data_IF_259839704747
#
_entry.id   IF_259839704747
#
_cell.length_a   1.000
_cell.length_b   1.000
_cell.length_c   1.000
_cell.angle_alpha   90.00
_cell.angle_beta   90.00
_cell.angle_gamma   90.00
#
_symmetry.space_group_name_H-M   'P 1'
#
loop_
_entity.id
_entity.type
_entity.pdbx_description
1 polymer ?
#
# COMPACT_ATOMS: atom_id res chain seq x y z
N UNK A 1 -11.84 26.34 -50.07
CA UNK A 1 -12.41 25.15 -49.66
C UNK A 1 -12.04 26.01 -48.24
N UNK A 2 -12.89 25.32 -46.98
CA UNK A 2 -13.13 25.58 -45.49
C UNK A 2 -12.17 25.20 -45.60
N UNK A 3 -11.02 25.48 -44.78
CA UNK A 3 -10.23 25.76 -42.86
C UNK A 3 -11.09 24.57 -41.86
N UNK A 4 -10.88 23.45 -42.04
CA UNK A 4 -11.58 22.62 -40.79
C UNK A 4 -10.45 22.85 -39.60
N UNK A 5 -11.84 24.12 -38.67
CA UNK A 5 -11.70 24.11 -37.57
C UNK A 5 -11.43 23.15 -36.30
N UNK A 6 -10.65 23.31 -34.98
CA UNK A 6 -10.16 21.94 -34.26
C UNK A 6 -11.45 22.32 -33.41
N UNK A 7 -12.21 21.52 -33.68
CA UNK A 7 -13.30 21.30 -32.97
C UNK A 7 -13.08 20.65 -31.54
N UNK A 8 -14.02 22.08 -30.53
CA UNK A 8 -14.55 21.56 -29.66
C UNK A 8 -14.89 19.92 -29.26
N UNK A 9 -14.29 19.20 -29.07
CA UNK A 9 -14.20 18.01 -28.38
C UNK A 9 -14.26 18.09 -27.09
N UNK A 10 -15.30 18.00 -26.44
CA UNK A 10 -15.88 17.77 -24.88
C UNK A 10 -15.29 17.18 -24.22
N UNK A 11 -14.72 17.07 -22.95
CA UNK A 11 -13.51 15.78 -22.62
C UNK A 11 -13.74 14.83 -22.31
N UNK A 12 -15.36 14.32 -22.53
CA UNK A 12 -16.00 13.16 -22.09
C UNK A 12 -16.09 12.24 -22.95
N UNK A 13 -16.44 12.97 -24.34
CA UNK A 13 -16.24 12.14 -25.82
C UNK A 13 -15.18 11.69 -25.88
N UNK A 14 -14.11 12.75 -25.94
CA UNK A 14 -12.30 11.66 -25.95
C UNK A 14 -12.75 11.02 -25.44
N UNK A 15 -12.37 10.83 -24.10
CA UNK A 15 -12.25 9.55 -22.50
C UNK A 15 -13.64 8.90 -22.83
N UNK A 16 -14.43 8.85 -23.59
CA UNK A 16 -15.75 7.71 -23.94
C UNK A 16 -14.55 6.92 -24.98
N UNK A 17 -14.10 7.56 -26.18
CA UNK A 17 -13.50 6.62 -27.07
C UNK A 17 -12.73 6.78 -26.72
N UNK A 18 -11.55 6.20 -25.79
CA UNK A 18 -10.51 6.18 -25.41
C UNK A 18 -10.76 5.03 -24.56
N UNK A 19 -11.88 5.17 -23.91
CA UNK A 19 -12.30 3.68 -23.09
C UNK A 19 -11.94 2.53 -24.64
N UNK A 20 -12.77 2.76 -25.29
CA UNK A 20 -13.13 1.62 -26.87
C UNK A 20 -12.23 0.74 -26.70
N UNK A 21 -11.21 1.72 -27.23
CA UNK A 21 -9.52 1.13 -27.06
C UNK A 21 -8.90 0.51 -26.19
N UNK A 22 -8.99 -0.06 -24.71
CA UNK A 22 -8.96 -0.60 -23.96
C UNK A 22 -7.72 -0.02 -22.98
N UNK A 23 -8.38 -0.66 -22.21
CA UNK A 23 -7.40 -0.20 -20.41
C UNK A 23 -5.51 -0.22 -20.99
N UNK A 24 -4.47 0.39 -20.65
CA UNK A 24 -3.48 0.42 -20.90
C UNK A 24 -2.57 1.34 -19.60
N UNK A 25 -0.98 1.02 -19.22
CA UNK A 25 -0.66 1.37 -17.92
C UNK A 25 -0.58 2.93 -18.37
N UNK A 26 -0.83 3.61 -19.40
CA UNK A 26 -0.36 5.42 -20.04
C UNK A 26 -1.76 6.10 -20.10
N UNK A 27 -3.19 5.23 -20.07
CA UNK A 27 -4.52 5.58 -20.35
C UNK A 27 -5.10 6.96 -19.09
N UNK A 28 -4.60 6.49 -18.08
CA UNK A 28 -4.70 7.86 -16.37
C UNK A 28 -4.20 9.03 -16.73
N UNK A 29 -3.26 8.83 -17.98
CA UNK A 29 -2.84 10.34 -18.95
C UNK A 29 -3.94 11.33 -18.98
N UNK A 30 -5.07 10.59 -19.66
CA UNK A 30 -6.01 11.38 -20.24
C UNK A 30 -7.30 11.82 -19.60
N UNK A 31 -6.62 11.89 -18.10
CA UNK A 31 -7.71 11.87 -17.21
C UNK A 31 -7.53 13.20 -16.08
N UNK A 32 -8.28 13.89 -15.70
CA UNK A 32 -7.69 15.32 -14.81
C UNK A 32 -6.91 14.25 -13.39
N UNK A 33 -5.65 14.79 -13.00
CA UNK A 33 -4.86 14.82 -12.09
C UNK A 33 -4.56 15.52 -10.91
N UNK A 34 -4.43 15.30 -9.26
CA UNK A 34 -4.35 15.70 -8.16
C UNK A 34 -3.05 15.54 -7.69
N UNK A 35 -2.62 16.08 -7.01
CA UNK A 35 -1.12 15.74 -6.52
C UNK A 35 -0.07 15.94 -6.74
N UNK A 36 0.18 15.48 -8.01
CA UNK A 36 1.32 15.34 -9.03
C UNK A 36 2.13 16.04 -8.62
N UNK A 37 3.54 16.26 -8.54
CA UNK A 37 4.15 17.25 -8.70
C UNK A 37 4.92 17.96 -10.39
N UNK A 38 4.83 19.18 -10.26
CA UNK A 38 5.61 19.90 -11.48
C UNK A 38 6.87 19.80 -11.69
N UNK A 39 7.31 18.92 -12.70
CA UNK A 39 8.69 18.72 -12.59
C UNK A 39 9.31 20.31 -14.17
N UNK A 40 10.35 20.48 -13.71
CA UNK A 40 11.02 21.34 -14.26
C UNK A 40 11.37 20.94 -15.63
N UNK A 41 11.38 19.89 -16.25
CA UNK A 41 12.18 18.84 -17.37
C UNK A 41 10.90 18.06 -17.63
N UNK A 42 9.85 17.84 -18.56
CA UNK A 42 9.32 16.67 -19.00
C UNK A 42 10.49 16.07 -19.63
N UNK A 43 11.49 16.09 -20.08
CA UNK A 43 12.17 15.03 -20.91
C UNK A 43 13.09 14.15 -20.49
N UNK A 44 13.72 14.60 -19.40
CA UNK A 44 13.86 14.00 -18.26
C UNK A 44 13.26 13.41 -17.38
N UNK A 45 11.97 13.72 -17.00
CA UNK A 45 11.16 12.91 -16.22
C UNK A 45 10.51 11.77 -17.43
N UNK A 46 10.42 11.90 -18.50
CA UNK A 46 9.87 10.84 -19.71
C UNK A 46 11.08 9.88 -19.97
N UNK A 47 12.79 10.42 -19.71
CA UNK A 47 13.57 9.68 -19.59
C UNK A 47 13.76 8.56 -18.72
N UNK A 48 13.67 8.68 -17.51
CA UNK A 48 13.63 8.49 -16.31
C UNK A 48 12.15 7.45 -16.49
N UNK A 49 11.14 7.50 -16.64
CA UNK A 49 10.32 6.86 -16.79
C UNK A 49 10.38 5.33 -17.83
N UNK A 50 11.03 5.89 -18.72
CA UNK A 50 11.36 4.95 -19.72
C UNK A 50 12.45 3.83 -18.78
N UNK A 51 13.47 4.52 -18.17
CA UNK A 51 14.58 3.78 -17.82
C UNK A 51 14.01 2.73 -16.35
N UNK A 52 13.07 3.17 -15.29
CA UNK A 52 12.32 2.11 -14.73
C UNK A 52 11.62 1.25 -15.45
N UNK A 53 10.83 1.65 -17.00
CA UNK A 53 10.03 0.54 -17.26
C UNK A 53 11.13 -0.83 -17.50
N UNK A 54 12.70 -0.68 -17.95
CA UNK A 54 13.64 -1.41 -18.60
C UNK A 54 14.37 -2.21 -17.06
N UNK A 55 13.73 -1.93 -16.15
CA UNK A 55 14.42 -2.27 -14.66
C UNK A 55 13.46 -3.65 -14.20
N UNK A 56 13.83 -4.74 -13.32
CA UNK A 56 13.53 -5.86 -13.52
C UNK A 56 11.99 -5.39 -12.34
N UNK A 57 10.68 -6.53 -12.52
CA UNK A 57 9.87 -5.96 -11.24
C UNK A 57 10.62 -6.12 -9.79
N UNK A 58 9.96 -5.69 -9.02
CA UNK A 58 10.03 -5.58 -7.66
C UNK A 58 9.13 -6.60 -7.13
N UNK A 59 8.15 -6.92 -7.48
CA UNK A 59 7.24 -8.05 -7.10
C UNK A 59 6.52 -8.97 -8.30
N UNK A 60 6.26 -10.05 -8.08
CA UNK A 60 5.85 -11.50 -9.01
C UNK A 60 4.42 -11.10 -9.12
N UNK A 61 3.48 -11.11 -10.14
CA UNK A 61 2.03 -11.48 -10.08
C UNK A 61 1.56 -12.37 -9.36
N UNK A 62 2.38 -13.53 -9.29
CA UNK A 62 1.73 -14.91 -8.37
C UNK A 62 1.59 -14.21 -6.90
N UNK A 63 2.54 -13.21 -6.50
CA UNK A 63 3.00 -12.65 -5.19
C UNK A 63 1.44 -12.06 -5.10
N UNK A 64 1.34 -10.94 -5.59
CA UNK A 64 -0.21 -10.21 -5.87
C UNK A 64 -1.39 -10.77 -5.70
N UNK A 65 -1.20 -12.10 -6.71
CA UNK A 65 -2.60 -13.22 -6.57
C UNK A 65 -2.80 -13.97 -5.31
N UNK A 66 -1.25 -14.41 -4.64
CA UNK A 66 -1.55 -15.48 -3.29
C UNK A 66 -2.12 -14.24 -2.06
N UNK A 67 -1.71 -12.80 -1.90
CA UNK A 67 -2.08 -11.91 -1.10
C UNK A 67 -3.03 -11.56 -1.62
N UNK A 68 -3.93 -11.59 -2.49
CA UNK A 68 -5.48 -11.32 -2.95
C UNK A 68 -6.55 -12.70 -2.50
N UNK A 69 -5.81 -13.66 -2.67
CA UNK A 69 -6.37 -15.10 -2.35
C UNK A 69 -6.71 -14.98 -0.71
N UNK A 70 -5.23 -14.96 0.23
CA UNK A 70 -5.40 -14.21 1.48
C UNK A 70 -6.15 -13.18 2.26
N UNK A 71 -6.20 -12.49 1.33
CA UNK A 71 -7.83 -11.36 1.40
C UNK A 71 -8.79 -11.68 1.73
N UNK A 72 -8.83 -12.82 0.67
CA UNK A 72 -10.74 -13.19 0.49
C UNK A 72 -10.77 -14.15 1.49
N UNK A 73 -9.62 -14.61 2.09
CA UNK A 73 -10.09 -15.32 3.60
C UNK A 73 -10.29 -14.03 4.82
N UNK A 74 -9.75 -12.70 4.65
CA UNK A 74 -10.01 -11.92 5.64
C UNK A 74 -11.34 -11.38 5.30
N UNK A 75 -11.85 -11.04 3.95
CA UNK A 75 -12.86 -10.40 3.23
C UNK A 75 -14.26 -11.60 3.84
N UNK A 76 -13.88 -12.93 4.29
CA UNK A 76 -14.61 -14.29 4.63
C UNK A 76 -14.41 -14.04 5.93
N UNK A 77 -14.25 -13.47 7.14
CA UNK A 77 -13.78 -13.49 8.71
C UNK A 77 -12.86 -14.35 8.99
N UNK A 78 -12.15 -15.64 8.02
CA UNK A 78 -11.09 -16.39 8.14
C UNK A 78 -9.77 -15.90 8.59
N UNK A 79 -9.75 -14.83 8.37
CA UNK A 79 -8.09 -14.43 8.49
C UNK A 79 -8.36 -12.84 9.21
N UNK A 80 -7.28 -12.34 9.74
CA UNK A 80 -7.19 -10.87 9.95
C UNK A 80 -5.65 -10.32 9.17
N UNK A 81 -5.95 -9.06 9.06
CA UNK A 81 -5.32 -8.18 8.08
C UNK A 81 -4.75 -6.98 8.93
N UNK A 82 -3.01 -7.17 9.02
CA UNK A 82 -2.19 -6.51 9.67
C UNK A 82 -1.35 -5.99 8.34
N UNK A 83 -1.46 -4.42 8.45
CA UNK A 83 -1.13 -3.43 7.68
C UNK A 83 -0.77 -2.26 8.08
N UNK A 84 1.04 -2.24 8.13
CA UNK A 84 1.48 -1.11 9.40
C UNK A 84 3.24 -0.83 8.86
N UNK A 85 3.91 -0.30 9.00
CA UNK A 85 4.88 0.31 8.57
C UNK A 85 5.46 1.87 8.64
N UNK A 86 6.15 2.57 7.87
CA UNK A 86 6.19 4.36 8.17
C UNK A 86 5.48 5.11 7.20
N UNK A 87 5.28 6.25 7.96
CA UNK A 87 4.51 7.28 7.29
C UNK A 87 4.66 7.61 5.69
N UNK A 88 6.15 8.03 5.77
CA UNK A 88 6.90 7.71 4.27
C UNK A 88 8.36 7.00 4.73
N UNK A 89 9.17 6.08 4.05
CA UNK A 89 10.08 5.81 4.31
C UNK A 89 10.94 7.30 3.25
N UNK A 90 12.33 7.41 4.01
CA UNK A 90 13.30 8.35 3.79
C UNK A 90 14.35 7.91 3.48
N UNK A 91 15.07 7.87 2.01
CA UNK A 91 16.69 7.70 1.78
C UNK A 91 17.71 7.86 2.79
N UNK A 92 17.80 8.41 3.98
CA UNK A 92 18.49 8.88 4.99
C UNK A 92 18.42 7.81 6.00
N UNK A 93 17.06 7.12 5.91
CA UNK A 93 16.82 6.41 7.15
C UNK A 93 16.96 4.96 6.47
N UNK A 94 17.79 4.84 5.67
CA UNK A 94 17.61 3.31 4.72
C UNK A 94 19.21 2.53 5.14
N UNK A 95 18.85 1.66 6.14
CA UNK A 95 19.41 1.03 7.09
C UNK A 95 18.95 -0.83 7.43
N UNK A 96 20.15 -1.76 7.13
CA UNK A 96 20.03 -2.56 7.26
C UNK A 96 19.26 -3.10 8.49
N UNK A 97 19.84 -2.35 9.89
CA UNK A 97 19.03 -1.83 11.34
C UNK A 97 17.22 -1.60 11.33
N UNK A 98 17.22 -0.47 10.07
CA UNK A 98 16.02 0.01 10.40
C UNK A 98 15.24 -1.17 10.07
N UNK A 99 15.46 -1.65 8.50
CA UNK A 99 14.50 -2.76 8.36
C UNK A 99 14.18 -3.49 9.47
N UNK A 100 15.23 -4.51 9.70
CA UNK A 100 15.45 -5.37 10.83
C UNK A 100 14.41 -4.83 11.60
N UNK A 101 14.62 -3.90 12.34
CA UNK A 101 13.64 -3.56 13.52
C UNK A 101 12.43 -3.50 13.44
N UNK A 102 12.05 -3.01 12.40
CA UNK A 102 10.52 -3.01 11.63
C UNK A 102 10.19 -3.98 11.89
N UNK A 103 10.77 -4.90 10.96
CA UNK A 103 10.26 -6.13 10.31
C UNK A 103 9.83 -6.75 11.71
N UNK A 104 11.34 -6.71 13.21
CA UNK A 104 10.91 -7.28 13.95
C UNK A 104 9.63 -6.73 14.80
N UNK A 105 9.26 -5.72 14.58
CA UNK A 105 8.20 -5.17 15.48
C UNK A 105 6.87 -5.59 14.82
N UNK A 106 7.08 -5.35 13.39
CA UNK A 106 5.55 -6.05 12.71
C UNK A 106 5.32 -7.69 13.38
N UNK A 107 6.28 -8.46 13.28
CA UNK A 107 6.42 -10.12 13.29
C UNK A 107 5.57 -10.29 14.99
N UNK A 108 6.16 -8.90 16.28
CA UNK A 108 5.70 -9.61 17.11
C UNK A 108 3.98 -9.31 17.28
N UNK A 109 3.55 -7.99 16.64
CA UNK A 109 2.23 -7.45 16.69
C UNK A 109 1.56 -8.75 16.14
N UNK A 110 2.14 -9.59 14.99
CA UNK A 110 1.54 -10.38 13.93
C UNK A 110 1.36 -11.87 14.69
N UNK A 111 1.60 -12.50 15.45
CA UNK A 111 1.76 -13.29 16.47
C UNK A 111 1.10 -13.11 18.06
N UNK A 112 1.40 -12.19 18.50
CA UNK A 112 0.44 -11.56 19.49
C UNK A 112 -1.47 -11.96 18.77
N UNK A 113 -1.77 -10.70 17.79
CA UNK A 113 -2.91 -10.82 17.17
C UNK A 113 -3.50 -12.64 16.80
N UNK A 114 -2.46 -13.14 16.01
CA UNK A 114 -2.91 -14.45 15.63
C UNK A 114 -3.21 -15.18 16.82
N UNK A 115 -2.54 -14.93 17.87
CA UNK A 115 -2.53 -15.72 19.40
C UNK A 115 -4.14 -15.26 20.02
N UNK A 116 -4.50 -14.29 20.17
CA UNK A 116 -5.37 -13.54 20.55
C UNK A 116 -6.41 -13.55 19.93
N UNK A 117 -6.82 -13.76 18.49
CA UNK A 117 -7.89 -13.87 17.55
C UNK A 117 -8.01 -14.74 17.19
N UNK A 118 -7.10 -15.95 17.71
CA UNK A 118 -7.32 -17.65 16.89
C UNK A 118 -7.20 -17.52 15.44
N UNK A 119 -6.74 -16.84 15.13
CA UNK A 119 -7.01 -16.87 13.14
C UNK A 119 -6.19 -16.21 12.49
N UNK A 120 -5.66 -16.66 11.58
CA UNK A 120 -4.15 -16.32 10.74
C UNK A 120 -3.95 -14.58 10.31
N UNK A 121 -3.21 -14.31 10.39
CA UNK A 121 -2.50 -12.94 10.57
C UNK A 121 -2.00 -12.71 8.92
N UNK A 122 -2.60 -12.30 7.90
CA UNK A 122 -2.04 -11.40 6.47
C UNK A 122 -1.38 -10.29 6.69
N UNK A 123 0.20 -10.63 7.04
CA UNK A 123 1.15 -9.31 7.14
C UNK A 123 1.61 -8.58 5.64
N UNK A 124 1.36 -7.16 6.16
CA UNK A 124 1.49 -6.35 4.75
C UNK A 124 2.28 -5.37 5.61
N UNK A 125 3.54 -5.10 5.00
CA UNK A 125 4.16 -3.65 5.52
C UNK A 125 3.95 -3.23 4.16
N UNK A 126 3.75 -1.48 5.19
CA UNK A 126 4.12 -0.04 4.07
C UNK A 126 5.74 0.41 4.15
N UNK A 127 5.65 -0.70 3.29
CA UNK A 127 7.73 -0.71 3.00
C UNK A 127 8.13 -1.09 1.69
N UNK A 128 9.26 -0.44 0.99
CA UNK A 128 10.27 -1.06 0.25
C UNK A 128 9.02 -0.09 -1.01
N UNK A 129 8.55 1.11 -0.85
CA UNK A 129 7.87 2.07 -2.07
C UNK A 129 6.57 3.58 -1.11
N UNK A 130 6.94 3.15 -0.23
CA UNK A 130 6.29 4.12 0.63
C UNK A 130 6.95 5.96 0.61
N UNK A 131 7.42 6.21 -0.59
CA UNK A 131 7.99 7.29 -0.75
C UNK A 131 7.23 8.36 -0.87
N UNK A 132 6.09 8.40 -1.45
CA UNK A 132 5.21 9.50 -1.73
C UNK A 132 4.29 9.77 -0.79
N UNK A 133 3.72 11.46 -0.33
CA UNK A 133 3.06 11.93 0.31
C UNK A 133 2.43 13.01 -0.22
N UNK A 134 0.81 12.64 -0.40
CA UNK A 134 -0.12 13.30 -0.75
C UNK A 134 -0.10 15.03 0.34
N UNK A 135 -0.17 16.19 -0.25
CA UNK A 135 -0.28 17.33 0.75
C UNK A 135 -1.36 18.32 0.60
N UNK A 136 -1.93 18.83 1.85
CA UNK A 136 -2.88 20.05 1.63
C UNK A 136 -2.94 21.07 1.31
N UNK A 137 -1.78 21.77 0.88
CA UNK A 137 -1.33 22.92 0.13
C UNK A 137 0.10 22.50 -0.68
N UNK A 138 0.43 23.31 -1.73
CA UNK A 138 1.22 22.87 -2.41
C UNK A 138 2.43 23.79 -2.23
N UNK A 139 2.40 24.33 -0.94
CA UNK A 139 3.56 25.37 -0.31
C UNK A 139 3.33 25.04 0.43
N UNK A 140 4.32 25.43 1.37
CA UNK A 140 5.20 25.25 2.63
C UNK A 140 5.72 27.00 3.28
N UNK A 141 4.92 27.61 4.23
CA UNK A 141 5.44 28.52 4.84
C UNK A 141 6.43 28.57 6.28
N UNK A 142 7.83 29.07 6.31
CA UNK A 142 8.37 28.81 7.33
C UNK A 142 9.17 30.09 7.45
N UNK A 143 8.99 30.90 8.73
CA UNK A 143 10.05 32.37 8.44
C UNK A 143 9.12 33.17 7.79
N UNK A 144 7.79 33.14 7.34
CA UNK A 144 7.65 34.09 6.03
C UNK A 144 8.57 33.77 4.56
N UNK A 145 8.98 32.71 4.53
CA UNK A 145 9.18 32.19 3.24
C UNK A 145 8.35 30.60 2.41
N UNK A 146 7.81 31.27 1.35
CA UNK A 146 6.97 30.02 0.97
C UNK A 146 8.08 29.21 -0.28
N UNK A 147 7.79 28.03 0.01
CA UNK A 147 8.51 26.86 -0.86
C UNK A 147 7.31 25.82 -0.85
N UNK A 148 7.86 25.51 -2.00
CA UNK A 148 7.02 24.18 -2.32
C UNK A 148 7.32 23.10 -1.29
N UNK A 149 5.81 22.51 -1.51
CA UNK A 149 5.66 21.38 0.00
C UNK A 149 6.62 20.03 -0.58
N UNK A 150 7.46 19.84 0.90
CA UNK A 150 7.89 18.56 0.35
C UNK A 150 6.92 17.24 0.03
N UNK A 151 7.15 16.30 -0.56
CA UNK A 151 6.21 15.49 -1.67
C UNK A 151 6.51 14.17 -1.04
N UNK A 152 7.93 13.81 -0.65
CA UNK A 152 8.38 12.66 0.18
C UNK A 152 9.37 12.42 -1.32
N UNK A 153 10.58 11.94 -0.77
CA UNK A 153 11.82 11.61 -1.05
C UNK A 153 11.87 11.20 -2.76
N UNK A 154 11.18 10.45 -3.37
CA UNK A 154 10.55 10.03 -4.47
C UNK A 154 10.75 11.79 -5.50
N UNK A 155 9.98 12.55 -4.63
CA UNK A 155 9.82 13.59 -5.45
C UNK A 155 10.92 14.98 -5.05
N UNK A 156 11.15 15.16 -3.73
CA UNK A 156 12.19 16.45 -3.60
C UNK A 156 12.57 16.34 -2.14
N UNK A 157 13.57 16.98 -2.01
CA UNK A 157 14.23 16.57 -0.90
C UNK A 157 13.34 17.09 0.61
N UNK A 158 13.52 16.98 1.60
CA UNK A 158 12.96 17.33 3.23
C UNK A 158 13.20 18.60 3.18
N UNK A 159 14.26 18.98 3.38
CA UNK A 159 14.95 20.48 3.44
C UNK A 159 14.51 21.48 3.00
N UNK A 160 14.47 23.02 3.62
CA UNK A 160 13.48 23.35 3.67
C UNK A 160 14.54 25.06 2.89
N UNK A 161 15.15 24.29 1.26
CA UNK A 161 15.51 25.45 0.75
C UNK A 161 14.85 25.63 -0.98
N UNK A 162 15.33 26.66 -1.11
CA UNK A 162 14.83 26.41 -2.88
C UNK A 162 15.41 25.27 -3.77
N UNK A 163 16.53 25.11 -3.95
CA UNK A 163 16.98 24.06 -4.88
C UNK A 163 16.62 22.30 -4.33
N UNK A 164 16.68 22.61 -3.17
CA UNK A 164 16.11 21.47 -2.28
C UNK A 164 14.52 20.71 -2.64
N UNK A 165 13.52 21.90 -2.61
CA UNK A 165 11.95 21.68 -2.98
C UNK A 165 11.84 21.55 -4.37
N UNK A 166 12.92 21.58 -5.55
CA UNK A 166 12.28 21.32 -6.59
C UNK A 166 12.64 19.72 -6.72
N UNK A 167 11.06 19.77 -7.64
CA UNK A 167 11.28 18.25 -8.02
C UNK A 167 12.22 17.74 -8.85
N UNK A 168 12.50 16.52 -8.76
CA UNK A 168 13.61 16.01 -9.45
C UNK A 168 13.38 14.63 -10.27
N UNK A 169 13.08 13.96 -11.27
CA UNK A 169 12.75 12.90 -11.40
C UNK A 169 13.73 11.68 -11.28
N UNK A 170 15.20 11.98 -11.41
CA UNK A 170 15.69 11.19 -10.70
C UNK A 170 15.73 10.64 -9.55
N UNK A 171 15.25 10.84 -8.67
CA UNK A 171 14.61 10.38 -7.23
C UNK A 171 14.06 8.93 -7.81
N UNK A 172 12.98 9.64 -8.60
CA UNK A 172 11.85 7.70 -8.96
C UNK A 172 12.83 7.18 -9.16
N UNK A 173 14.66 6.99 -9.89
CA UNK A 173 15.29 5.52 -9.86
C UNK A 173 16.02 5.05 -8.37
N UNK A 174 16.03 6.44 -7.31
CA UNK A 174 16.64 6.02 -6.26
C UNK A 174 15.67 4.95 -5.50
N UNK A 175 14.17 5.95 -5.23
CA UNK A 175 13.51 5.05 -4.92
C UNK A 175 13.31 3.72 -4.72
N UNK A 176 13.54 3.37 -6.50
CA UNK A 176 13.50 1.73 -6.73
C UNK A 176 14.95 1.27 -6.59
N UNK A 177 15.70 1.83 -6.42
CA UNK A 177 16.51 0.93 -5.71
C UNK A 177 16.64 0.44 -3.91
N UNK A 178 16.25 1.77 -3.52
CA UNK A 178 16.23 0.99 -2.17
C UNK A 178 15.09 0.53 -2.06
N UNK A 179 13.91 0.41 -2.63
CA UNK A 179 13.10 -0.39 -2.91
C UNK A 179 13.48 -1.99 -2.97
N UNK A 180 14.12 -2.13 -4.00
CA UNK A 180 14.84 -3.38 -4.20
C UNK A 180 15.51 -3.86 -3.22
N UNK A 181 16.61 -3.24 -2.61
CA UNK A 181 17.45 -3.35 -1.24
C UNK A 181 16.46 -3.57 -0.74
N UNK A 182 15.32 -2.95 0.17
CA UNK A 182 14.72 -3.28 1.22
C UNK A 182 13.85 -4.60 1.04
N UNK A 183 13.67 -4.69 -0.27
CA UNK A 183 12.53 -5.98 -0.29
C UNK A 183 13.02 -7.13 -0.42
N UNK A 184 14.46 -7.14 -0.94
CA UNK A 184 15.22 -8.44 -1.09
C UNK A 184 16.24 -8.69 0.62
N UNK A 185 16.01 -7.50 0.98
CA UNK A 185 16.58 -7.83 2.47
C UNK A 185 15.31 -8.39 3.51
N UNK A 186 14.30 -8.02 3.07
CA UNK A 186 12.80 -8.78 3.69
C UNK A 186 12.62 -10.16 3.62
N UNK A 187 12.81 -10.37 2.07
CA UNK A 187 12.89 -11.70 1.46
C UNK A 187 13.85 -12.70 2.72
N UNK A 188 14.61 -11.89 2.64
CA UNK A 188 15.72 -12.89 3.05
C UNK A 188 15.20 -13.34 4.86
N UNK A 189 14.97 -12.50 5.13
CA UNK A 189 14.58 -12.45 6.86
C UNK A 189 13.24 -13.07 6.71
N UNK A 190 12.61 -12.89 5.74
CA UNK A 190 10.65 -13.90 5.94
C UNK A 190 10.80 -15.15 5.64
N UNK A 191 12.28 -15.64 5.27
CA UNK A 191 12.47 -17.50 4.70
C UNK A 191 13.59 -17.59 5.38
N UNK A 192 14.73 -16.50 5.35
CA UNK A 192 16.13 -17.18 6.13
C UNK A 192 15.97 -17.38 7.68
N UNK A 193 14.95 -18.25 8.37
CA UNK A 193 14.60 -18.42 9.27
C UNK A 193 14.84 -16.74 10.48
N UNK A 194 15.01 -15.39 9.80
CA UNK A 194 14.76 -14.89 11.04
C UNK A 194 13.68 -14.93 11.28
N UNK A 195 12.32 -15.08 10.86
CA UNK A 195 11.30 -15.43 11.21
C UNK A 195 10.53 -16.24 11.37
N UNK A 196 11.23 -17.08 12.34
CA UNK A 196 11.12 -18.14 12.86
C UNK A 196 10.12 -17.86 14.34
N UNK A 197 9.04 -18.16 14.37
CA UNK A 197 8.01 -18.23 15.45
C UNK A 197 8.99 -18.39 17.53
N UNK A 198 9.96 -18.88 16.80
CA UNK A 198 10.74 -18.98 18.56
C UNK A 198 11.07 -17.90 18.90
N UNK A 199 12.20 -17.25 17.07
CA UNK A 199 12.92 -15.97 16.96
C UNK A 199 12.00 -14.58 17.72
N UNK A 200 10.40 -14.53 17.20
CA UNK A 200 9.56 -13.65 17.63
C UNK A 200 8.77 -13.73 19.10
N UNK A 201 8.92 -14.68 20.31
CA UNK A 201 8.58 -15.16 21.41
C UNK A 201 9.86 -14.31 21.62
N UNK A 202 11.00 -14.59 21.72
CA UNK A 202 12.42 -14.13 22.64
C UNK A 202 12.06 -12.46 22.30
N UNK A 203 11.85 -12.15 21.06
CA UNK A 203 11.86 -10.91 21.09
C UNK A 203 10.92 -10.09 21.82
N UNK A 204 9.08 -10.71 22.51
CA UNK A 204 8.53 -10.28 22.78
C UNK A 204 8.82 -10.31 24.00
N UNK A 205 9.91 -10.92 24.55
CA UNK A 205 9.98 -11.30 26.50
C UNK A 205 11.27 -9.97 26.43
N UNK A 206 12.07 -9.76 25.27
CA UNK A 206 12.73 -8.23 25.82
C UNK A 206 11.92 -7.45 25.28
N UNK A 207 10.78 -7.32 25.25
CA UNK A 207 9.99 -5.27 25.44
C UNK A 207 9.81 -5.55 26.82
N UNK A 208 9.13 -6.41 27.30
CA UNK A 208 8.29 -6.29 28.56
C UNK A 208 8.70 -5.87 30.12
N UNK A 209 10.26 -6.18 30.13
CA UNK A 209 10.92 -5.78 31.14
C UNK A 209 11.03 -4.11 31.71
N UNK A 210 10.33 -3.08 30.46
CA UNK A 210 11.03 -2.35 30.77
C UNK A 210 9.65 -0.79 30.73
N UNK A 211 8.13 -1.78 31.13
CA UNK A 211 7.11 -0.73 30.72
C UNK A 211 6.39 -0.69 31.81
N UNK A 212 5.77 0.00 32.31
CA UNK A 212 4.29 0.12 33.58
C UNK A 212 3.11 -0.48 33.18
N UNK A 213 2.94 -1.13 31.62
CA UNK A 213 2.16 -1.84 30.98
C UNK A 213 2.38 -3.16 31.13
N UNK A 214 3.56 -3.81 31.62
CA UNK A 214 4.27 -4.51 31.88
C UNK A 214 3.57 -5.61 31.75
N UNK A 215 3.15 -5.93 32.88
CA UNK A 215 2.57 -7.03 33.83
C UNK A 215 1.10 -7.51 32.73
N UNK A 216 0.13 -7.12 31.95
CA UNK A 216 -0.58 -7.60 30.92
C UNK A 216 0.17 -8.00 30.13
N UNK A 217 0.93 -7.79 29.46
CA UNK A 217 1.57 -8.14 28.57
C UNK A 217 2.98 -9.02 28.54
N UNK A 218 3.02 -9.71 29.89
CA UNK A 218 3.88 -10.50 30.61
C UNK A 218 2.86 -11.23 30.46
N UNK A 219 1.78 -11.47 30.83
CA UNK A 219 0.91 -12.77 31.07
C UNK A 219 0.49 -13.15 30.41
N UNK A 220 -0.03 -12.55 28.62
CA UNK A 220 0.12 -13.00 27.32
C UNK A 220 0.71 -13.24 26.92
N UNK A 221 2.30 -13.04 26.63
CA UNK A 221 3.40 -13.42 26.45
C UNK A 221 3.88 -14.78 26.96
N UNK A 222 3.30 -15.03 28.58
CA UNK A 222 3.83 -16.33 29.03
C UNK A 222 2.69 -17.28 28.58
N UNK A 223 1.63 -16.91 28.30
CA UNK A 223 0.68 -17.81 27.25
C UNK A 223 0.94 -18.40 26.39
N UNK A 224 1.29 -16.91 25.57
CA UNK A 224 2.16 -17.71 24.12
C UNK A 224 3.17 -19.02 24.26
N UNK A 225 4.24 -18.26 25.30
CA UNK A 225 5.18 -19.42 25.55
C UNK A 225 4.29 -20.78 25.91
N UNK A 226 3.73 -21.33 26.84
CA UNK A 226 2.91 -22.35 26.71
C UNK A 226 2.21 -23.17 25.70
N UNK A 227 1.85 -22.55 24.81
CA UNK A 227 0.60 -22.75 23.56
C UNK A 227 2.17 -23.54 22.79
N UNK A 228 3.17 -22.43 22.83
CA UNK A 228 4.27 -23.04 21.76
C UNK A 228 4.87 -23.98 21.92
N UNK A 229 5.43 -24.31 23.55
CA UNK A 229 5.68 -25.20 23.70
C UNK A 229 4.98 -26.81 24.16
N UNK A 230 3.62 -26.36 24.42
CA UNK A 230 2.55 -27.57 23.87
C UNK A 230 2.71 -27.99 22.74
N UNK A 231 2.53 -27.09 21.62
CA UNK A 231 2.88 -27.47 20.03
C UNK A 231 4.08 -28.43 20.11
N UNK A 232 5.10 -27.88 20.63
CA UNK A 232 6.82 -28.77 20.35
C UNK A 232 6.43 -30.38 21.52
N UNK A 233 5.70 -29.93 22.49
CA UNK A 233 4.97 -31.24 22.92
C UNK A 233 4.63 -32.12 22.19
N UNK A 234 3.14 -32.19 21.12
CA UNK A 234 2.60 -32.55 20.73
C UNK A 234 3.34 -32.78 18.87
N UNK A 235 4.77 -32.63 18.83
CA UNK A 235 6.20 -32.79 17.59
C UNK A 235 5.90 -31.71 16.87
N UNK A 236 5.21 -30.91 16.72
CA UNK A 236 5.29 -29.68 15.93
C UNK A 236 6.41 -28.54 16.20
N UNK A 237 7.21 -28.72 15.96
CA UNK A 237 8.25 -27.71 15.79
C UNK A 237 8.94 -27.11 14.84
N UNK A 238 9.82 -25.99 14.83
CA UNK A 238 10.39 -25.97 13.34
C UNK A 238 10.69 -26.62 12.33
N UNK A 239 11.83 -27.44 13.41
CA UNK A 239 12.44 -28.07 12.48
C UNK A 239 11.80 -29.44 11.72
N UNK A 240 10.47 -29.89 12.35
CA UNK A 240 9.24 -31.15 11.87
C UNK A 240 8.49 -29.93 10.56
N UNK A 241 8.86 -28.79 10.89
CA UNK A 241 7.23 -27.85 10.07
C UNK A 241 8.06 -26.74 9.69
N UNK A 242 8.43 -26.48 8.15
CA UNK A 242 8.57 -25.51 7.52
C UNK A 242 7.96 -24.46 7.60
N UNK A 243 6.35 -24.11 7.87
CA UNK A 243 5.79 -23.50 7.73
C UNK A 243 5.46 -22.72 9.46
N UNK A 244 6.29 -23.09 10.25
CA UNK A 244 6.86 -22.31 11.58
C UNK A 244 8.36 -21.50 11.16
N UNK A 245 8.87 -21.73 10.45
CA UNK A 245 10.20 -21.41 9.82
C UNK A 245 10.45 -20.04 9.46
N UNK A 246 9.55 -19.84 8.14
CA UNK A 246 8.98 -19.29 7.11
C UNK A 246 7.88 -18.37 7.17
N UNK A 247 7.55 -16.96 6.66
CA UNK A 247 6.32 -16.55 6.93
C UNK A 247 5.84 -16.05 5.19
N UNK A 248 4.92 -15.45 4.89
CA UNK A 248 4.45 -14.72 3.89
C UNK A 248 4.57 -13.29 4.47
N UNK A 249 4.95 -12.87 3.86
CA UNK A 249 5.29 -10.92 4.26
C UNK A 249 5.35 -10.32 2.56
N UNK A 250 3.99 -9.66 2.91
CA UNK A 250 3.60 -8.41 1.49
C UNK A 250 4.13 -6.93 2.10
N UNK A 251 4.44 -6.20 0.51
CA UNK A 251 4.42 -5.00 0.51
C UNK A 251 3.01 -4.02 -0.09
N UNK A 252 3.44 -2.75 0.58
CA UNK A 252 2.31 -1.77 -0.23
C UNK A 252 2.52 -0.51 0.44
N UNK A 253 2.09 0.62 -0.66
CA UNK A 253 1.94 2.12 -0.42
C UNK A 253 1.00 2.56 -0.87
N UNK A 254 1.07 4.00 -1.16
CA UNK A 254 -0.20 4.63 -1.59
C UNK A 254 0.60 4.96 -3.57
N UNK A 255 0.24 4.67 -4.03
CA UNK A 255 0.62 4.55 -5.69
C UNK A 255 0.11 6.23 -6.22
N UNK A 256 0.41 7.31 -5.64
CA UNK A 256 0.66 8.38 -5.69
C UNK A 256 1.25 9.02 -7.11
N UNK A 257 2.01 8.65 -7.35
CA UNK A 257 3.04 9.40 -8.53
C UNK A 257 2.80 7.90 -9.69
N UNK A 258 1.90 8.80 -10.20
CA UNK A 258 1.29 7.70 -11.10
C UNK A 258 2.31 7.31 -12.75
N UNK A 259 3.28 8.29 -12.76
CA UNK A 259 4.48 8.01 -13.56
C UNK A 259 5.10 7.13 -13.44
N UNK A 260 6.01 7.22 -12.00
CA UNK A 260 6.57 5.87 -11.50
C UNK A 260 5.77 4.29 -11.71
N UNK A 261 4.74 4.52 -11.18
CA UNK A 261 3.91 3.34 -11.25
C UNK A 261 3.39 2.76 -11.86
N UNK A 262 2.99 3.60 -13.69
CA UNK A 262 2.99 3.25 -14.81
C UNK A 262 4.52 2.23 -15.20
N UNK A 263 5.64 2.66 -15.25
CA UNK A 263 6.71 2.45 -15.84
C UNK A 263 6.97 1.09 -15.15
N UNK A 264 6.54 0.73 -13.47
CA UNK A 264 6.49 -0.59 -13.17
C UNK A 264 5.20 -1.61 -13.18
N UNK A 265 4.44 -1.34 -14.18
CA UNK A 265 3.48 -2.21 -14.82
C UNK A 265 4.07 -2.90 -15.69
N UNK A 266 3.76 -4.10 -15.33
CA UNK A 266 4.18 -5.27 -16.21
C UNK A 266 2.72 -6.21 -16.34
N UNK A 267 3.05 -6.98 -17.74
CA UNK A 267 1.74 -7.85 -18.38
C UNK A 267 2.76 -9.35 -17.37
N UNK A 268 1.52 -9.70 -16.76
CA UNK A 268 2.32 -10.75 -16.32
C UNK A 268 2.23 -12.31 -17.38
N UNK A 269 3.14 -12.82 -17.26
CA UNK A 269 3.66 -14.07 -18.95
C UNK A 269 2.21 -15.16 -18.37
N UNK A 270 1.90 -15.31 -17.39
CA UNK A 270 1.13 -16.41 -17.07
C UNK A 270 -0.47 -16.13 -17.49
N UNK A 271 -1.02 -15.11 -17.23
CA UNK A 271 -2.32 -14.71 -17.36
C UNK A 271 -2.78 -13.97 -18.34
N UNK A 272 -1.47 -13.01 -18.91
CA UNK A 272 -2.04 -12.01 -19.77
C UNK A 272 -2.20 -10.44 -18.99
N UNK A 273 -2.71 -10.37 -17.83
CA UNK A 273 -3.45 -9.54 -17.26
C UNK A 273 -2.21 -8.58 -16.62
N UNK A 274 -2.30 -7.27 -16.25
CA UNK A 274 -1.74 -6.39 -16.19
C UNK A 274 -1.35 -6.07 -14.40
N UNK A 275 -0.35 -5.97 -14.09
CA UNK A 275 0.32 -6.44 -12.38
C UNK A 275 1.27 -4.86 -12.51
N UNK A 276 0.81 -3.71 -11.39
CA UNK A 276 1.82 -2.86 -10.47
C UNK A 276 2.60 -3.74 -10.20
N UNK A 277 3.96 -3.97 -10.37
CA UNK A 277 5.13 -4.76 -9.77
C UNK A 277 5.61 -3.85 -8.85
N UNK A 278 5.49 -2.70 -8.41
CA UNK A 278 6.03 -1.68 -7.31
C UNK A 278 5.79 -2.24 -5.80
N UNK A 279 4.55 -3.02 -6.18
CA UNK A 279 4.30 -3.51 -4.46
C UNK A 279 3.37 -4.52 -4.93
N UNK A 280 3.12 -5.53 -3.41
CA UNK A 280 1.94 -6.46 -3.72
C UNK A 280 0.46 -5.90 -3.37
N UNK A 281 0.14 -4.61 -2.85
CA UNK A 281 -0.92 -4.06 -2.61
C UNK A 281 -0.71 -2.19 -2.67
N UNK A 282 -1.79 -2.23 -3.16
CA UNK A 282 -1.55 -0.48 -3.91
C UNK A 282 -2.56 -0.23 -3.06
N UNK A 283 -2.86 1.11 -2.40
CA UNK A 283 -3.70 1.65 -2.50
C UNK A 283 -4.08 3.39 -2.85
N UNK A 284 -5.38 3.48 -3.12
CA UNK A 284 -5.81 5.24 -3.71
C UNK A 284 -5.74 6.16 -2.50
N UNK A 285 -5.06 7.23 -2.30
CA UNK A 285 -5.70 7.95 -0.95
C UNK A 285 -6.94 8.80 -0.83
N UNK A 286 -7.08 9.16 0.19
CA UNK A 286 -8.44 10.06 0.40
C UNK A 286 -8.27 11.32 -0.24
N UNK A 287 -7.27 11.60 -0.99
CA UNK A 287 -7.16 13.06 -1.47
C UNK A 287 -7.21 12.76 -3.01
N UNK A 288 -7.01 11.24 -3.62
CA UNK A 288 -6.69 11.19 -5.06
C UNK A 288 -7.37 9.87 -5.71
N UNK A 289 -8.78 9.79 -4.73
CA UNK A 289 -10.05 8.58 -5.18
C UNK A 289 -11.04 9.32 -5.76
N UNK A 290 -11.26 10.29 -6.86
CA UNK A 290 -12.26 10.63 -7.66
C UNK A 290 -12.45 9.76 -9.02
N UNK A 291 -13.70 9.46 -9.14
CA UNK A 291 -14.50 8.41 -9.02
C UNK A 291 -14.07 8.14 -10.84
N UNK A 292 -13.93 9.60 -11.51
CA UNK A 292 -13.72 10.40 -12.85
C UNK A 292 -12.04 10.38 -13.13
N UNK A 293 -11.22 10.30 -11.88
CA UNK A 293 -9.71 10.75 -12.45
C UNK A 293 -8.79 9.74 -12.43
N UNK A 294 -7.40 10.55 -12.93
CA UNK A 294 -6.19 9.58 -13.21
C UNK A 294 -6.39 7.91 -12.26
N UNK A 295 -6.07 8.59 -10.93
CA UNK A 295 -6.01 7.56 -10.11
C UNK A 295 -6.52 6.15 -10.29
N UNK A 296 -8.05 6.68 -10.13
CA UNK A 296 -8.63 5.69 -10.38
C UNK A 296 -9.08 4.95 -11.56
N UNK A 297 -8.95 5.35 -12.47
CA UNK A 297 -8.53 5.04 -14.29
C UNK A 297 -7.73 4.35 -14.17
N UNK A 298 -6.10 4.44 -13.35
CA UNK A 298 -5.39 3.67 -13.21
C UNK A 298 -5.47 2.37 -12.14
N UNK A 299 -5.73 2.55 -11.41
CA UNK A 299 -6.07 1.02 -10.53
C UNK A 299 -7.27 0.35 -10.85
N UNK A 300 -8.14 0.70 -12.41
CA UNK A 300 -9.11 0.08 -12.87
C UNK A 300 -8.40 -1.18 -13.58
N UNK A 301 -7.48 -0.98 -14.05
CA UNK A 301 -6.50 -2.03 -15.01
C UNK A 301 -6.00 -2.74 -14.59
N UNK A 302 -5.11 -2.49 -13.15
CA UNK A 302 -4.17 -3.73 -12.74
C UNK A 302 -5.22 -4.27 -11.78
N UNK A 303 -4.71 -5.81 -11.58
CA UNK A 303 -5.11 -6.75 -10.78
C UNK A 303 -4.86 -7.65 -9.53
N UNK A 304 -3.39 -6.52 -9.01
CA UNK A 304 -3.25 -6.10 -7.95
C UNK A 304 -4.09 -6.38 -6.98
N UNK A 305 -4.83 -6.98 -5.27
CA UNK A 305 -5.49 -6.30 -4.87
C UNK A 305 -5.21 -4.84 -4.43
N UNK A 306 -6.50 -3.92 -3.92
CA UNK A 306 -6.30 -2.77 -4.03
C UNK A 306 -6.36 -2.01 -2.68
N UNK A 307 -6.27 -0.80 -1.70
CA UNK A 307 -7.17 -0.30 -0.78
C UNK A 307 -7.43 1.05 -1.06
N UNK A 308 -8.73 1.55 -0.41
CA UNK A 308 -9.49 3.02 -1.38
C UNK A 308 -9.14 3.25 0.33
N UNK A 309 -8.38 4.75 0.90
CA UNK A 309 -8.61 5.24 1.57
C UNK A 309 -10.65 5.81 2.07
N UNK A 310 -10.78 5.43 3.31
CA UNK A 310 -12.14 6.32 3.42
C UNK A 310 -12.17 6.94 4.70
N UNK A 311 -12.32 8.28 4.01
CA UNK A 311 -12.17 9.28 5.10
C UNK A 311 -14.16 9.78 5.26
N UNK A 312 -13.79 11.03 6.45
CA UNK A 312 -15.25 11.58 6.24
C UNK A 312 -16.39 12.24 5.35
N UNK A 313 -14.89 12.56 4.43
CA UNK A 313 -15.97 13.28 3.28
C UNK A 313 -16.86 12.13 2.19
N UNK A 314 -16.56 10.86 2.42
CA UNK A 314 -16.74 9.76 1.54
C UNK A 314 -17.94 9.43 2.25
N UNK A 315 -18.92 9.57 0.99
CA UNK A 315 -20.19 9.17 0.94
C UNK A 315 -20.73 7.56 0.46
N UNK A 316 -22.16 7.15 1.11
CA UNK A 316 -22.33 5.72 0.70
C UNK A 316 -22.18 5.30 -0.80
N UNK A 317 -22.74 6.48 -1.60
CA UNK A 317 -23.20 6.31 -3.15
C UNK A 317 -21.98 6.66 -3.72
N UNK A 318 -21.18 7.88 -3.24
CA UNK A 318 -19.78 7.64 -3.70
C UNK A 318 -18.92 6.37 -3.78
N UNK A 319 -18.70 5.29 -2.58
CA UNK A 319 -18.08 4.63 -2.54
C UNK A 319 -18.67 3.50 -3.31
N UNK A 320 -19.71 3.12 -3.05
CA UNK A 320 -20.71 2.40 -4.33
C UNK A 320 -20.08 2.45 -5.72
N UNK A 321 -20.15 3.73 -5.53
CA UNK A 321 -19.58 4.42 -7.62
C UNK A 321 -18.15 3.75 -7.88
N UNK A 322 -17.11 4.15 -7.02
CA UNK A 322 -16.14 3.66 -6.69
C UNK A 322 -15.84 2.03 -7.20
N UNK A 323 -16.63 1.15 -6.00
CA UNK A 323 -16.63 -0.04 -6.12
C UNK A 323 -17.14 -0.99 -7.70
N UNK A 324 -18.09 -0.34 -8.12
CA UNK A 324 -18.66 -0.33 -9.55
C UNK A 324 -17.56 -0.17 -10.95
N UNK A 325 -16.77 0.87 -10.45
CA UNK A 325 -15.50 0.96 -11.34
C UNK A 325 -14.06 -0.20 -11.23
N UNK A 326 -13.70 -0.27 -9.91
CA UNK A 326 -12.73 -0.76 -9.45
C UNK A 326 -12.80 -2.39 -9.38
N UNK A 327 -14.22 -2.81 -8.99
CA UNK A 327 -14.03 -4.30 -8.25
C UNK A 327 -15.80 -4.80 -9.29
N UNK A 328 -15.56 -4.92 -10.61
CA UNK A 328 -16.60 -5.21 -11.58
C UNK A 328 -17.48 -6.65 -10.99
N UNK A 329 -16.52 -7.29 -11.04
CA UNK A 329 -16.87 -8.96 -10.90
C UNK A 329 -16.71 -8.89 -9.17
N UNK A 330 -16.90 -8.56 -8.69
CA UNK A 330 -17.08 -8.09 -6.84
C UNK A 330 -16.26 -9.39 -6.54
N UNK A 331 -14.70 -9.96 -6.85
CA UNK A 331 -14.16 -11.02 -6.42
C UNK A 331 -13.75 -10.58 -4.80
N UNK A 332 -13.74 -11.77 -4.14
CA UNK A 332 -13.06 -11.32 -2.89
C UNK A 332 -11.29 -11.20 -2.72
N UNK A 333 -11.37 -10.38 -1.80
CA UNK A 333 -10.01 -9.92 -1.32
C UNK A 333 -9.43 -8.67 -2.50
N UNK A 334 -10.14 -8.64 -3.58
CA UNK A 334 -9.76 -7.28 -4.50
C UNK A 334 -9.37 -6.17 -4.01
N UNK A 335 -10.64 -5.71 -2.95
CA UNK A 335 -10.57 -4.16 -2.65
C UNK A 335 -10.28 -4.31 -0.42
N UNK A 336 -10.06 -3.47 -0.19
CA UNK A 336 -9.65 -3.05 0.91
C UNK A 336 -10.28 -2.00 1.44
N UNK A 337 -11.12 -1.71 1.97
CA UNK A 337 -11.57 -0.32 2.27
C UNK A 337 -11.01 0.10 3.78
N UNK A 338 -9.95 1.06 3.50
CA UNK A 338 -9.17 1.68 4.54
C UNK A 338 -10.01 2.80 5.22
N UNK A 339 -10.36 2.60 6.68
CA UNK A 339 -11.55 3.02 7.25
C UNK A 339 -10.58 4.05 8.11
N UNK A 340 -10.49 5.76 7.83
CA UNK A 340 -10.11 6.46 8.97
C UNK A 340 -10.94 7.28 8.93
N UNK A 341 -11.81 7.66 10.13
CA UNK A 341 -12.58 8.55 10.34
C UNK A 341 -12.09 9.30 12.08
N UNK A 342 -11.48 9.03 12.32
CA UNK A 342 -11.53 9.76 14.24
C UNK A 342 -12.12 8.81 15.17
N UNK A 343 -11.40 9.26 16.33
CA UNK A 343 -12.24 8.61 17.21
C UNK A 343 -13.69 8.62 17.44
N UNK A 344 -14.15 10.45 17.16
CA UNK A 344 -15.01 10.80 17.68
C UNK A 344 -16.17 10.81 16.58
N UNK A 345 -15.61 10.23 15.18
CA UNK A 345 -16.20 10.24 14.07
C UNK A 345 -16.83 8.93 13.47
N UNK A 346 -16.33 7.91 13.44
CA UNK A 346 -16.23 6.94 13.49
C UNK A 346 -17.63 5.83 13.57
N UNK A 347 -18.41 6.06 14.82
CA UNK A 347 -19.83 6.00 14.82
C UNK A 347 -20.99 6.31 14.09
N UNK A 348 -20.53 7.92 13.53
CA UNK A 348 -21.38 8.31 12.89
C UNK A 348 -21.39 8.07 10.94
N UNK A 349 -20.07 7.64 11.31
CA UNK A 349 -19.66 7.78 9.45
C UNK A 349 -19.72 5.95 9.26
N UNK A 350 -18.83 5.30 9.69
CA UNK A 350 -18.61 4.04 9.41
C UNK A 350 -20.03 3.06 9.28
N UNK A 351 -20.82 3.32 10.10
CA UNK A 351 -21.86 2.08 9.65
C UNK A 351 -23.00 2.38 8.66
N UNK A 352 -23.29 3.91 8.27
CA UNK A 352 -23.71 3.95 6.45
C UNK A 352 -22.98 2.88 5.50
N UNK A 353 -21.67 3.18 5.63
CA UNK A 353 -21.13 2.87 4.23
C UNK A 353 -20.54 1.22 4.71
N UNK A 354 -20.91 0.94 5.81
CA UNK A 354 -21.57 -0.83 6.20
C UNK A 354 -22.32 -1.09 5.35
N UNK A 355 -23.32 -0.15 5.75
CA UNK A 355 -25.05 -0.66 5.22
C UNK A 355 -24.79 -0.82 3.60
N UNK A 356 -24.24 0.19 3.01
CA UNK A 356 -24.54 0.35 1.60
C UNK A 356 -23.83 -1.01 0.90
N UNK A 357 -22.37 -1.20 1.39
CA UNK A 357 -21.59 -1.96 0.67
C UNK A 357 -22.27 -3.52 0.98
N UNK A 358 -23.17 -3.80 2.06
CA UNK A 358 -23.36 -4.97 2.89
C UNK A 358 -25.00 -5.30 1.69
N UNK A 359 -25.63 -3.89 1.40
CA UNK A 359 -27.15 -3.58 0.76
C UNK A 359 -26.46 -4.32 -1.08
N UNK A 360 -25.51 -3.62 -1.38
CA UNK A 360 -25.39 -3.87 -2.75
C UNK A 360 -24.39 -5.32 -3.05
N UNK A 361 -24.18 -6.16 -1.45
CA UNK A 361 -23.95 -7.43 -1.90
C UNK A 361 -22.25 -7.42 -1.81
N UNK A 362 -21.66 -6.14 -1.75
CA UNK A 362 -20.34 -6.53 -2.54
C UNK A 362 -19.32 -6.87 -0.99
N UNK A 363 -18.28 -7.82 -1.65
CA UNK A 363 -17.03 -8.55 -0.65
C UNK A 363 -16.02 -7.25 -0.69
N UNK A 364 -15.78 -6.79 0.49
CA UNK A 364 -14.62 -6.02 0.87
C UNK A 364 -14.12 -6.52 2.14
N UNK A 365 -12.57 -6.39 2.56
CA UNK A 365 -11.60 -6.03 3.62
C UNK A 365 -12.52 -5.07 4.37
N UNK A 366 -12.51 -4.91 5.25
CA UNK A 366 -12.68 -3.55 6.45
C UNK A 366 -11.52 -3.47 7.41
N UNK A 367 -10.87 -2.33 6.89
CA UNK A 367 -9.41 -1.99 7.69
C UNK A 367 -9.64 -1.03 8.13
N UNK A 368 -9.37 -0.90 9.82
CA UNK A 368 -9.13 0.19 9.92
C UNK A 368 -8.01 1.05 10.26
N UNK A 369 -7.85 2.28 9.80
CA UNK A 369 -6.53 3.30 9.85
C UNK A 369 -6.79 4.32 10.93
N UNK A 370 -6.38 3.83 12.31
CA UNK A 370 -7.08 4.60 13.77
C UNK A 370 -5.93 6.07 13.69
N UNK A 371 -5.25 6.19 13.02
CA UNK A 371 -3.64 7.38 12.90
C UNK A 371 -4.03 8.81 12.12
N UNK A 372 -4.55 8.25 11.14
CA UNK A 372 -4.52 9.63 10.11
C UNK A 372 -5.85 10.02 10.28
N UNK A 373 -6.94 9.36 11.30
CA UNK A 373 -8.28 10.17 11.40
C UNK A 373 -8.50 11.41 11.96
#
# INVERSE_FOLDING_TARGET
MPTRSVSDRTPSAEISSRRAEGWRPDTWRFYPVVQMPSYPDMDELAAVERKLASYPPLVFAGEARRLKADLAKVAQGDAFLLQGGDCAESFDEHSADNIRDFFRVFLQMAVVLTFSGGSPVVKVGRIAGQFAKPRSSDFETVDGVDLPSYRGDIVNDIAFTPEARIPDPRRQIEAYRQSAATLNLLRAFANGGYANLSNAHQWMLGFVKDSPQSHRYQELAGRITEALDFMRACGIDPQSHPEMRTTDFFTSHEALLLGYEQAMTRVDSTSGDWYATSGHLLWIGDRTRQPDHAHVEYFRGIRNPIGIKCGPSLKPEGLIRLLDVLQPDNEAGRITLICRFGADKVGDHLPALIRAVEKEGRTVVWSCDPMHG
#
